data_IF_775203053779
#
_entry.id   IF_775203053779
#
_cell.length_a   1.000
_cell.length_b   1.000
_cell.length_c   1.000
_cell.angle_alpha   90.00
_cell.angle_beta   90.00
_cell.angle_gamma   90.00
#
_symmetry.space_group_name_H-M   'P 1'
#
loop_
_entity.id
_entity.type
_entity.pdbx_description
1 polymer ?
#
# COMPACT_ATOMS: atom_id res chain seq x y z
N UNK A 1 17.06 18.61 -19.29
CA UNK A 1 15.62 17.86 -20.08
C UNK A 1 15.03 18.76 -20.12
N UNK A 2 14.29 19.07 -21.23
CA UNK A 2 12.66 20.15 -21.29
C UNK A 2 11.84 18.72 -22.11
N UNK A 3 11.78 17.80 -21.75
CA UNK A 3 10.69 16.86 -21.51
C UNK A 3 9.06 17.15 -21.40
N UNK A 4 8.39 17.42 -22.28
CA UNK A 4 7.45 18.34 -22.87
C UNK A 4 6.26 17.00 -22.88
N UNK A 5 6.32 16.24 -21.74
CA UNK A 5 5.26 15.13 -21.15
C UNK A 5 4.45 15.39 -20.47
N UNK A 6 3.60 15.06 -20.23
CA UNK A 6 2.39 14.86 -19.24
C UNK A 6 1.98 14.21 -17.82
N UNK A 7 2.33 14.37 -16.76
CA UNK A 7 2.24 13.35 -15.51
C UNK A 7 2.08 12.39 -15.46
N UNK A 8 0.84 11.97 -16.47
CA UNK A 8 0.17 10.59 -16.71
C UNK A 8 1.69 9.61 -17.80
N UNK A 9 2.20 10.13 -18.67
CA UNK A 9 3.30 9.95 -19.45
C UNK A 9 4.82 9.46 -18.52
N UNK A 10 5.02 10.16 -17.76
CA UNK A 10 5.77 10.31 -16.54
C UNK A 10 5.65 9.62 -15.81
N UNK A 11 4.38 9.40 -15.37
CA UNK A 11 4.10 8.10 -14.43
C UNK A 11 4.43 6.17 -14.91
N UNK A 12 3.73 6.55 -16.30
CA UNK A 12 3.88 5.08 -17.40
C UNK A 12 5.89 5.20 -17.30
N UNK A 13 6.47 5.58 -17.75
CA UNK A 13 7.72 6.12 -17.65
C UNK A 13 8.63 5.41 -16.35
N UNK A 14 8.16 5.95 -15.36
CA UNK A 14 8.46 5.54 -13.75
C UNK A 14 8.04 4.57 -13.66
N UNK A 15 7.17 3.86 -13.77
CA UNK A 15 6.67 2.22 -13.39
C UNK A 15 7.54 1.46 -14.27
N UNK A 16 8.28 1.95 -15.45
CA UNK A 16 8.84 0.74 -15.98
C UNK A 16 10.65 0.63 -15.19
N UNK A 17 10.82 1.61 -14.74
CA UNK A 17 12.11 1.60 -13.56
C UNK A 17 11.80 0.93 -11.83
N UNK A 18 10.76 1.40 -11.57
CA UNK A 18 9.90 1.14 -10.46
C UNK A 18 8.73 1.11 -9.79
N UNK A 19 8.26 -0.17 -10.39
CA UNK A 19 6.52 0.03 -10.33
C UNK A 19 5.46 0.89 -9.33
N UNK A 20 6.15 0.91 -7.89
CA UNK A 20 5.25 2.27 -7.14
C UNK A 20 6.11 3.38 -7.42
N UNK A 21 7.01 3.66 -8.22
CA UNK A 21 7.25 5.25 -8.50
C UNK A 21 6.47 5.75 -9.33
N UNK A 22 5.46 5.21 -10.29
CA UNK A 22 4.59 6.09 -10.66
C UNK A 22 3.52 6.76 -9.63
N UNK A 23 3.91 6.81 -8.56
CA UNK A 23 2.70 7.27 -7.45
C UNK A 23 3.54 8.39 -7.53
N UNK A 24 4.74 8.45 -7.08
CA UNK A 24 5.82 9.60 -6.85
C UNK A 24 5.69 10.95 -7.46
N UNK A 25 5.17 10.56 -9.18
CA UNK A 25 4.34 11.69 -9.66
C UNK A 25 4.14 12.60 -9.41
N UNK A 26 2.83 12.28 -8.52
CA UNK A 26 1.69 13.14 -7.73
C UNK A 26 1.74 13.47 -6.38
N UNK A 27 1.65 14.36 -5.56
CA UNK A 27 1.28 14.74 -4.75
C UNK A 27 0.22 14.76 -3.79
N UNK A 28 -0.19 14.78 -2.29
CA UNK A 28 -1.29 14.20 -1.99
C UNK A 28 -1.82 12.05 -2.05
N UNK A 29 -2.84 12.26 -2.32
CA UNK A 29 -2.87 10.85 -1.90
C UNK A 29 -3.51 10.03 -3.68
N UNK A 30 -2.55 9.26 -3.87
CA UNK A 30 -2.52 8.57 -5.70
C UNK A 30 -2.59 6.98 -5.43
N UNK A 31 -3.27 7.00 -6.79
CA UNK A 31 -3.48 5.48 -7.18
C UNK A 31 -2.97 5.13 -8.05
N UNK A 32 -2.47 3.84 -8.27
CA UNK A 32 -1.98 3.29 -9.43
C UNK A 32 -2.89 2.51 -10.02
N UNK A 33 -3.32 2.63 -11.17
CA UNK A 33 -4.05 1.83 -11.76
C UNK A 33 -3.86 0.75 -12.21
N UNK A 34 -4.15 -0.29 -12.15
CA UNK A 34 -3.70 -1.79 -12.97
C UNK A 34 -3.78 -1.76 -14.37
N UNK A 35 -4.03 -1.09 -15.08
CA UNK A 35 -4.43 -1.21 -16.30
C UNK A 35 -5.26 -2.74 -16.56
N UNK A 36 -5.39 -2.61 -17.96
CA UNK A 36 -5.95 -3.42 -18.28
C UNK A 36 -5.23 -3.83 -20.12
N UNK A 37 -5.39 -3.39 -20.86
CA UNK A 37 -3.83 -3.22 -21.97
C UNK A 37 -2.87 -4.32 -21.86
N UNK A 38 -2.53 -5.03 -22.72
CA UNK A 38 -1.04 -5.89 -22.81
C UNK A 38 -0.07 -5.32 -22.97
N UNK A 39 -0.13 -3.79 -23.82
CA UNK A 39 1.16 -3.30 -23.75
C UNK A 39 1.41 -2.02 -22.70
N UNK A 40 0.40 -2.36 -21.30
CA UNK A 40 0.67 -1.22 -20.35
C UNK A 40 0.05 0.05 -20.49
N UNK A 41 -0.24 0.65 -21.58
CA UNK A 41 -0.79 1.63 -22.12
C UNK A 41 -1.46 2.71 -20.84
N UNK A 42 -2.36 1.92 -20.41
CA UNK A 42 -3.40 2.50 -19.26
C UNK A 42 -3.24 1.78 -17.61
N UNK A 43 -1.92 1.13 -17.26
CA UNK A 43 -1.64 0.56 -15.97
C UNK A 43 -0.14 2.25 -15.47
N UNK A 44 -0.97 3.28 -14.99
CA UNK A 44 -1.06 4.25 -14.46
C UNK A 44 -1.10 4.69 -13.84
N UNK A 45 -0.31 6.23 -13.26
CA UNK A 45 -0.96 6.62 -11.56
C UNK A 45 -2.11 7.89 -12.18
N UNK A 46 -2.75 7.84 -10.97
CA UNK A 46 -3.71 8.86 -10.94
C UNK A 46 -3.98 10.02 -9.67
N UNK A 47 -4.22 11.31 -9.53
CA UNK A 47 -4.45 11.77 -8.30
C UNK A 47 -5.71 11.66 -7.78
N UNK A 48 -5.72 10.96 -6.38
CA UNK A 48 -6.93 10.81 -5.74
C UNK A 48 -7.92 12.72 -5.88
N UNK A 49 -6.69 12.74 -4.30
CA UNK A 49 -7.33 14.29 -4.02
C UNK A 49 -5.52 14.74 -3.57
N UNK A 50 -5.14 16.06 -4.06
CA UNK A 50 -3.74 17.01 -3.63
C UNK A 50 -3.21 16.60 -1.88
N UNK A 51 -2.44 17.26 -1.64
CA UNK A 51 -1.83 17.33 -0.18
C UNK A 51 -2.43 18.05 0.35
N UNK A 52 -3.53 19.30 -0.15
CA UNK A 52 -4.28 19.98 0.95
C UNK A 52 -5.74 19.37 1.57
N UNK A 53 -5.85 18.63 0.87
CA UNK A 53 -7.73 17.76 1.29
C UNK A 53 -7.05 17.30 2.06
N UNK A 54 -5.99 16.56 3.07
CA UNK A 54 -6.07 15.91 4.22
C UNK A 54 -5.59 16.24 5.11
N UNK A 55 -4.79 17.54 5.30
CA UNK A 55 -4.08 18.17 5.79
C UNK A 55 -3.32 17.78 7.03
N UNK A 56 -4.57 17.61 8.08
CA UNK A 56 -4.95 16.75 9.16
C UNK A 56 -3.86 15.37 9.33
N UNK A 57 -4.18 14.86 8.13
CA UNK A 57 -3.21 13.57 8.23
C UNK A 57 -1.62 13.48 8.63
N UNK A 58 -1.16 13.07 9.72
CA UNK A 58 0.08 12.88 10.57
C UNK A 58 0.85 11.47 10.23
N UNK A 59 1.75 11.49 9.53
CA UNK A 59 2.52 10.24 9.10
C UNK A 59 3.98 9.98 9.71
N UNK A 60 3.60 8.75 10.89
CA UNK A 60 4.83 8.68 11.65
C UNK A 60 5.90 7.19 11.61
N UNK A 61 6.63 7.65 11.41
CA UNK A 61 7.59 6.02 10.71
C UNK A 61 8.73 5.86 11.80
N UNK A 62 8.28 4.28 12.38
CA UNK A 62 8.98 3.68 13.30
C UNK A 62 10.05 2.90 12.94
N UNK A 63 11.38 3.09 12.69
CA UNK A 63 12.31 2.37 12.22
C UNK A 63 12.57 1.56 13.57
N UNK A 64 12.55 -0.31 13.06
CA UNK A 64 12.41 -0.88 14.15
C UNK A 64 13.29 -1.93 13.83
N UNK A 65 14.18 -1.87 12.75
CA UNK A 65 15.39 -2.55 12.14
C UNK A 65 16.13 -2.06 11.50
N UNK A 66 17.34 -2.01 11.41
CA UNK A 66 18.77 -1.35 10.60
C UNK A 66 19.16 -2.89 9.78
N UNK A 67 18.87 -4.18 9.94
CA UNK A 67 19.59 -5.09 9.35
C UNK A 67 18.41 -5.24 7.96
N UNK A 68 19.38 -5.70 6.79
CA UNK A 68 19.04 -5.92 5.48
C UNK A 68 18.02 -6.65 5.48
N UNK A 69 16.90 -6.41 4.70
CA UNK A 69 15.49 -7.56 4.74
C UNK A 69 16.66 -8.52 4.05
N UNK A 70 15.59 -9.81 4.41
CA UNK A 70 16.86 -11.21 4.13
C UNK A 70 15.77 -11.04 2.64
N UNK A 71 14.93 -11.28 2.04
CA UNK A 71 13.72 -11.36 0.91
C UNK A 71 13.89 -9.85 0.13
N UNK A 72 14.21 -9.66 -0.91
CA UNK A 72 13.69 -8.39 -1.74
C UNK A 72 12.97 -8.00 -1.95
N UNK A 73 11.80 -7.38 -1.96
CA UNK A 73 10.69 -6.62 -2.64
C UNK A 73 10.19 -7.50 -3.83
N UNK A 74 11.02 -7.37 -5.04
CA UNK A 74 10.95 -7.92 -6.31
C UNK A 74 10.64 -9.72 -6.31
N UNK A 75 12.61 -9.90 -5.45
CA UNK A 75 12.32 -11.60 -5.48
C UNK A 75 11.08 -11.79 -4.74
N UNK A 76 11.05 -11.55 -3.64
CA UNK A 76 9.42 -11.33 -2.66
C UNK A 76 8.12 -11.47 -3.34
N UNK A 77 7.73 -10.72 -3.68
CA UNK A 77 6.86 -10.80 -4.61
C UNK A 77 6.58 -11.27 -6.06
N UNK A 78 7.29 -11.89 -6.54
CA UNK A 78 7.83 -13.35 -7.32
C UNK A 78 7.15 -14.39 -6.94
N UNK A 79 7.86 -14.90 -5.88
CA UNK A 79 7.91 -15.96 -5.50
C UNK A 79 6.53 -16.22 -4.52
N UNK A 80 5.80 -14.92 -4.06
CA UNK A 80 4.41 -14.95 -3.43
C UNK A 80 3.67 -15.28 -4.87
N UNK A 81 4.01 -14.67 -5.83
CA UNK A 81 2.77 -15.03 -7.37
C UNK A 81 2.66 -16.57 -7.42
N UNK A 82 3.83 -16.84 -7.30
CA UNK A 82 4.41 -17.99 -8.05
C UNK A 82 3.63 -19.26 -6.97
N UNK A 83 4.10 -19.18 -5.38
CA UNK A 83 3.18 -19.98 -4.75
C UNK A 83 2.29 -19.74 -3.89
N UNK A 84 1.57 -18.31 -3.46
CA UNK A 84 0.46 -18.10 -2.71
C UNK A 84 -0.25 -18.39 -3.51
N UNK A 85 -1.18 -19.21 -3.08
CA UNK A 85 -2.33 -19.22 -3.31
C UNK A 85 -3.73 -18.36 -2.62
N UNK A 86 -3.67 -17.59 -1.61
CA UNK A 86 -3.80 -16.78 -0.94
C UNK A 86 -3.81 -15.77 -1.79
N UNK A 87 -2.66 -15.18 -2.50
CA UNK A 87 -2.04 -13.69 -3.43
C UNK A 87 -3.11 -13.66 -4.61
N UNK A 88 -3.74 -15.02 -5.32
CA UNK A 88 -4.69 -14.98 -6.31
C UNK A 88 -6.23 -14.18 -5.39
N UNK A 89 -6.59 -14.93 -4.65
CA UNK A 89 -8.28 -14.20 -3.87
C UNK A 89 -7.60 -13.49 -3.51
N UNK A 90 -6.66 -13.12 -2.82
CA UNK A 90 -6.24 -11.45 -2.45
C UNK A 90 -6.66 -10.40 -4.23
N UNK A 91 -6.03 -10.61 -4.47
CA UNK A 91 -5.74 -9.89 -6.20
C UNK A 91 -7.43 -9.41 -6.85
N UNK A 92 -7.88 -11.02 -7.32
CA UNK A 92 -9.22 -11.01 -7.81
C UNK A 92 -10.26 -10.45 -7.25
N UNK A 93 -10.33 -10.92 -5.63
CA UNK A 93 -11.89 -10.38 -5.17
C UNK A 93 -11.37 -9.61 -3.41
N UNK A 94 -10.55 -9.26 -3.26
CA UNK A 94 -10.44 -8.27 -2.11
C UNK A 94 -10.07 -7.18 -2.78
N UNK A 95 -9.01 -6.74 -3.65
CA UNK A 95 -8.44 -5.43 -3.23
C UNK A 95 -9.17 -4.84 -4.46
N UNK A 96 -10.38 -5.30 -5.47
CA UNK A 96 -11.29 -4.30 -6.08
C UNK A 96 -11.88 -3.29 -5.10
N UNK A 97 -12.47 -4.06 -4.38
CA UNK A 97 -13.53 -3.67 -3.48
C UNK A 97 -12.52 -3.03 -2.07
N UNK A 98 -11.62 -3.41 -1.74
CA UNK A 98 -11.05 -2.30 -0.89
C UNK A 98 -10.46 -0.90 -1.93
N UNK A 99 -9.86 -1.01 -2.88
CA UNK A 99 -9.76 0.30 -3.88
C UNK A 99 -10.99 1.26 -3.88
N UNK A 100 -12.05 0.39 -4.17
CA UNK A 100 -13.32 1.75 -4.38
C UNK A 100 -13.68 2.28 -2.55
N UNK A 101 -13.74 1.40 -1.91
CA UNK A 101 -13.91 1.91 -0.54
C UNK A 101 -12.90 2.95 -0.09
N UNK A 102 -11.63 2.87 -0.09
CA UNK A 102 -10.64 3.49 0.08
C UNK A 102 -10.72 4.97 -0.18
N UNK A 103 -10.97 5.19 -2.14
CA UNK A 103 -11.68 5.99 -2.63
C UNK A 103 -12.58 6.63 -2.15
N UNK A 104 -13.58 6.46 -1.15
CA UNK A 104 -14.37 6.92 -0.57
C UNK A 104 -14.04 7.46 0.53
N UNK A 105 -12.93 6.64 1.31
CA UNK A 105 -12.34 7.04 2.55
C UNK A 105 -11.84 8.15 2.43
N UNK A 106 -11.20 8.24 1.78
CA UNK A 106 -10.02 9.43 1.04
C UNK A 106 -11.07 10.58 0.83
N UNK A 107 -11.87 10.60 -0.29
CA UNK A 107 -12.57 11.41 -0.75
C UNK A 107 -14.02 12.18 0.61
N UNK A 108 -14.24 11.29 1.28
CA UNK A 108 -14.92 12.14 2.23
C UNK A 108 -13.67 12.39 3.65
N UNK A 109 -12.69 12.27 3.82
CA UNK A 109 -12.10 12.50 4.90
C UNK A 109 -12.53 11.62 6.36
N UNK A 110 -12.84 9.81 5.64
CA UNK A 110 -13.26 8.99 6.93
C UNK A 110 -12.20 8.64 7.35
N UNK A 111 -12.04 8.83 8.39
CA UNK A 111 -10.53 8.56 9.24
C UNK A 111 -10.71 6.89 9.60
N UNK A 112 -12.16 6.52 10.52
CA UNK A 112 -12.04 5.22 10.78
C UNK A 112 -11.92 4.11 9.71
N UNK A 113 -13.19 4.63 8.56
CA UNK A 113 -13.09 3.73 7.48
C UNK A 113 -11.72 3.19 6.96
N UNK A 114 -10.60 4.92 6.94
CA UNK A 114 -9.22 4.99 6.09
C UNK A 114 -8.29 3.92 7.18
N UNK A 115 -8.53 4.00 8.32
CA UNK A 115 -7.40 3.49 9.20
C UNK A 115 -8.03 1.92 9.14
N UNK A 116 -9.20 1.80 9.11
CA UNK A 116 -9.91 0.01 9.31
C UNK A 116 -9.30 -0.29 7.93
N UNK A 117 -8.85 -0.03 7.11
CA UNK A 117 -8.59 -0.85 5.76
C UNK A 117 -7.13 -0.27 5.67
N UNK A 118 -6.48 0.57 5.68
CA UNK A 118 -4.85 0.39 6.24
C UNK A 118 -4.34 -0.74 6.76
N UNK A 119 -5.06 -0.68 8.20
CA UNK A 119 -4.56 -2.17 8.97
C UNK A 119 -5.06 -3.67 8.44
N UNK A 120 -6.00 -3.37 7.43
CA UNK A 120 -6.44 -5.01 7.32
C UNK A 120 -5.58 -5.19 5.96
N UNK A 121 -5.16 -3.98 5.25
CA UNK A 121 -4.89 -4.47 3.88
C UNK A 121 -3.35 -4.69 4.35
N UNK A 122 -2.29 -3.69 4.89
CA UNK A 122 -0.79 -3.93 5.01
C UNK A 122 -1.05 -5.71 6.21
N UNK A 123 -2.16 -6.22 6.94
CA UNK A 123 -1.98 -7.55 7.89
C UNK A 123 -2.35 -8.52 6.31
N UNK A 124 -3.09 -8.47 5.43
CA UNK A 124 -3.19 -9.09 4.38
C UNK A 124 -2.24 -9.27 3.56
N UNK A 125 -1.40 -8.00 3.03
CA UNK A 125 0.06 -8.25 2.49
C UNK A 125 0.85 -8.79 3.29
N UNK A 126 1.11 -8.91 4.28
CA UNK A 126 1.95 -10.08 5.35
C UNK A 126 1.50 -11.41 5.34
N UNK A 127 0.27 -11.60 5.37
CA UNK A 127 -0.22 -12.97 5.13
C UNK A 127 0.09 -13.69 4.23
N UNK A 128 -0.30 -12.54 2.81
CA UNK A 128 0.18 -13.56 1.72
C UNK A 128 1.38 -13.94 1.87
N UNK A 129 2.78 -13.08 2.00
CA UNK A 129 4.08 -13.11 2.23
C UNK A 129 3.95 -14.18 2.98
N UNK A 130 3.36 -14.45 4.22
CA UNK A 130 3.65 -15.85 4.95
C UNK A 130 2.94 -17.28 4.40
N UNK A 131 2.23 -17.20 3.31
CA UNK A 131 1.92 -18.23 2.81
C UNK A 131 2.65 -18.63 1.48
N UNK A 132 3.46 -17.72 0.99
CA UNK A 132 4.50 -18.36 0.18
C UNK A 132 5.50 -18.95 0.83
N UNK A 133 5.65 -19.58 -0.63
CA UNK A 133 7.13 -21.33 0.14
C UNK A 133 8.53 -21.00 -0.75
N UNK A 134 9.59 -20.51 -0.04
CA UNK A 134 9.91 -20.48 1.14
C UNK A 134 8.89 -19.42 1.92
N UNK A 135 8.01 -19.25 2.88
CA UNK A 135 7.67 -18.08 3.36
C UNK A 135 8.80 -17.02 4.29
N UNK A 136 8.08 -15.41 3.75
CA UNK A 136 8.35 -14.54 3.96
C UNK A 136 8.17 -13.44 5.26
N UNK A 137 9.05 -13.40 5.58
CA UNK A 137 9.07 -12.61 7.34
C UNK A 137 9.34 -11.44 7.29
N UNK A 138 8.70 -10.42 6.94
CA UNK A 138 8.96 -9.21 7.32
C UNK A 138 8.66 -8.00 8.50
N UNK A 139 7.96 -8.75 9.07
CA UNK A 139 7.44 -8.24 10.33
C UNK A 139 8.71 -8.69 11.52
N UNK A 140 8.74 -8.14 12.57
CA UNK A 140 9.27 -8.85 13.51
C UNK A 140 8.51 -8.25 14.69
N UNK A 141 8.88 -9.29 16.03
CA UNK A 141 8.33 -8.95 17.24
C UNK A 141 7.82 -7.25 17.37
N UNK A 142 8.99 -6.58 17.73
CA UNK A 142 8.47 -5.04 17.37
C UNK A 142 7.78 -4.44 16.57
N UNK A 143 7.53 -4.68 15.79
CA UNK A 143 6.08 -4.67 14.63
C UNK A 143 5.37 -5.09 15.17
N UNK A 144 4.85 -6.28 15.56
CA UNK A 144 3.78 -7.10 16.46
C UNK A 144 3.73 -6.03 17.52
N UNK A 145 4.48 -5.57 18.61
CA UNK A 145 4.16 -4.86 19.30
C UNK A 145 3.40 -3.28 18.99
N UNK A 146 4.06 -2.91 18.07
CA UNK A 146 3.53 -1.54 17.83
C UNK A 146 2.04 -1.34 17.36
N UNK A 147 1.90 -3.07 16.44
CA UNK A 147 0.44 -2.78 16.51
C UNK A 147 -0.61 -3.52 17.34
N UNK A 148 -0.24 -3.80 18.08
CA UNK A 148 -0.98 -4.10 19.74
C UNK A 148 -1.16 -3.11 20.31
N UNK A 149 0.05 -1.93 20.41
CA UNK A 149 0.11 -0.64 20.51
C UNK A 149 -0.94 0.36 20.58
N UNK A 150 -0.89 -0.13 19.08
CA UNK A 150 -2.40 1.05 18.14
C UNK A 150 -3.19 0.39 18.44
N UNK A 151 -3.84 -0.80 18.52
CA UNK A 151 -4.98 -1.40 18.60
C UNK A 151 -5.85 -1.42 19.80
N UNK A 152 -4.88 -1.40 21.39
CA UNK A 152 -5.13 -1.58 22.99
C UNK A 152 -5.49 0.30 22.65
N UNK A 153 -5.12 1.72 21.67
CA UNK A 153 -5.88 2.55 21.85
C UNK A 153 -6.91 3.03 21.27
N UNK A 154 -6.73 2.62 19.76
CA UNK A 154 -8.25 2.52 19.55
C UNK A 154 -9.19 2.03 20.07
N UNK A 155 -8.67 0.71 20.75
CA UNK A 155 -10.29 0.26 22.15
C UNK A 155 -10.35 0.85 22.92
N UNK A 156 -9.44 1.53 23.75
CA UNK A 156 -9.85 2.47 24.59
C UNK A 156 -10.77 3.86 24.35
N UNK A 157 -10.49 4.56 23.15
CA UNK A 157 -10.62 5.68 22.58
C UNK A 157 -12.64 5.00 21.92
N UNK A 158 -12.90 3.34 21.89
CA UNK A 158 -13.90 2.98 21.09
C UNK A 158 -14.02 3.33 19.25
N UNK A 159 -12.96 4.11 18.91
CA UNK A 159 -13.24 4.47 17.75
C UNK A 159 -11.36 4.27 16.97
N UNK A 160 -11.25 4.42 15.95
CA UNK A 160 -9.49 4.09 15.49
C UNK A 160 -9.28 5.78 15.74
N UNK A 161 -8.16 6.00 16.57
CA UNK A 161 -6.83 7.14 16.84
C UNK A 161 -5.76 7.02 15.88
N UNK A 162 -5.43 5.59 15.20
CA UNK A 162 -4.07 5.47 14.41
C UNK A 162 -4.69 4.37 13.33
N UNK A 163 -4.16 4.17 12.75
CA UNK A 163 -3.31 2.68 11.82
C UNK A 163 -2.08 2.80 11.90
N UNK A 164 -1.44 1.47 11.58
CA UNK A 164 -0.39 1.15 11.03
C UNK A 164 -0.32 0.41 9.64
N UNK A 165 0.77 0.77 9.00
CA UNK A 165 1.47 0.30 7.78
C UNK A 165 2.43 -0.28 7.90
N UNK A 166 3.07 -1.48 7.46
CA UNK A 166 4.25 -1.95 7.47
C UNK A 166 4.61 -1.90 5.85
N UNK A 167 5.97 -1.96 5.24
CA UNK A 167 6.77 -2.14 3.68
C UNK A 167 7.87 -2.96 4.03
#
# INVERSE_FOLDING_TARGET
>A
MNANEDYEELSSIARQGSGSACRSIYSGLVKWCMGKNDDGSDSMAVQLVDESHWSDLVIIIAVVSSKQKETSGTSGMRDTVETSPLLQYRAQTVVPGRILKMEEAIKNRDFESFARLTGADSNQFHAVCLDTSPPIFYMNDKSHWIINLVEKWNHSEGTPQGTYSSV
#
